data_IF_775526560055
#
_entry.id   IF_775526560055
#
_cell.length_a   1.000
_cell.length_b   1.000
_cell.length_c   1.000
_cell.angle_alpha   90.00
_cell.angle_beta   90.00
_cell.angle_gamma   90.00
#
_symmetry.space_group_name_H-M   'P 1'
#
loop_
_entity.id
_entity.type
_entity.pdbx_description
1 polymer ?
#
# COMPACT_ATOMS: atom_id res chain seq x y z
N UNK A 1 -5.37 2.65 6.98
CA UNK A 1 -4.37 1.74 7.63
C UNK A 1 -3.60 2.39 8.79
N UNK A 2 -3.24 1.59 9.80
CA UNK A 2 -2.21 2.17 11.18
C UNK A 2 -1.15 3.10 11.10
N UNK A 3 -0.95 3.18 11.44
CA UNK A 3 0.58 4.08 11.97
C UNK A 3 1.91 3.62 11.01
N UNK A 4 2.34 3.76 10.10
CA UNK A 4 3.19 2.97 9.31
C UNK A 4 4.73 2.65 10.09
N UNK A 5 4.59 4.60 10.38
CA UNK A 5 5.91 4.35 11.26
C UNK A 5 6.58 3.26 12.05
N UNK A 6 6.08 2.51 12.74
CA UNK A 6 6.95 1.34 13.70
C UNK A 6 6.98 -0.17 12.88
N UNK A 7 6.26 0.10 11.69
CA UNK A 7 7.02 -0.91 10.47
C UNK A 7 7.94 -0.60 9.32
N UNK A 8 8.08 0.58 8.86
CA UNK A 8 9.02 0.92 7.79
C UNK A 8 10.22 0.21 8.54
N UNK A 9 11.24 0.20 9.48
CA UNK A 9 12.36 -0.62 9.61
C UNK A 9 12.21 -1.71 9.36
N UNK A 10 10.84 -3.01 8.70
CA UNK A 10 10.73 -3.75 7.97
C UNK A 10 11.73 -3.91 6.35
N UNK A 11 10.92 -2.79 5.98
CA UNK A 11 11.22 -2.10 4.33
C UNK A 11 12.88 -2.42 4.49
N UNK A 12 13.29 -1.33 5.51
CA UNK A 12 14.85 -1.13 5.61
C UNK A 12 15.97 -2.86 5.75
N UNK A 13 15.29 -3.77 6.15
CA UNK A 13 15.88 -4.61 6.37
C UNK A 13 15.42 -5.43 5.32
N UNK A 14 14.41 -5.79 4.48
CA UNK A 14 13.80 -6.22 3.29
C UNK A 14 14.97 -5.73 1.93
N UNK A 15 15.21 -4.26 2.49
CA UNK A 15 16.39 -3.85 0.97
C UNK A 15 17.78 -4.35 1.56
N UNK A 16 18.05 -4.28 2.74
CA UNK A 16 19.51 -5.13 3.06
C UNK A 16 19.58 -6.40 2.87
N UNK A 17 18.92 -7.06 2.58
CA UNK A 17 18.30 -8.28 2.39
C UNK A 17 18.83 -9.04 0.82
N UNK A 18 18.44 -7.93 0.23
CA UNK A 18 19.34 -8.12 -1.12
C UNK A 18 20.60 -7.80 -1.64
N UNK A 19 21.83 -7.68 0.08
CA UNK A 19 22.63 -7.75 0.01
C UNK A 19 23.52 -6.71 -1.69
N UNK A 20 23.10 -6.15 -2.35
CA UNK A 20 23.28 -4.65 -2.87
C UNK A 20 25.01 -4.35 -3.03
N UNK A 21 25.32 -4.09 -3.85
CA UNK A 21 26.87 -3.03 -3.84
C UNK A 21 27.11 -2.33 -4.12
N UNK A 22 28.44 -1.55 -3.46
CA UNK A 22 28.64 -0.18 -4.21
C UNK A 22 29.57 0.54 -4.15
N UNK A 23 30.60 1.17 -4.98
CA UNK A 23 30.21 1.24 -6.58
C UNK A 23 29.77 0.16 -7.39
N UNK A 24 28.61 0.03 -8.70
CA UNK A 24 28.20 -0.65 -9.34
C UNK A 24 29.47 -0.70 -10.76
N UNK A 25 30.47 0.56 -10.96
CA UNK A 25 30.94 0.46 -12.34
C UNK A 25 32.29 0.37 -11.21
N UNK A 26 33.47 -0.58 -12.05
CA UNK A 26 34.53 -0.20 -11.89
C UNK A 26 34.93 1.20 -12.01
N UNK A 27 36.13 1.86 -11.54
CA UNK A 27 36.23 2.96 -12.32
C UNK A 27 37.15 2.77 -13.65
N UNK A 28 36.38 3.73 -14.70
CA UNK A 28 36.81 3.17 -15.43
C UNK A 28 39.20 3.33 -16.22
N UNK A 29 39.51 2.39 -16.17
CA UNK A 29 40.49 2.20 -15.95
C UNK A 29 40.92 2.52 -17.60
N UNK A 30 40.99 3.63 -18.04
CA UNK A 30 41.33 4.20 -19.22
C UNK A 30 42.48 4.52 -19.01
N UNK A 31 43.38 4.82 -18.27
CA UNK A 31 44.99 5.47 -18.14
C UNK A 31 45.69 3.77 -17.58
N UNK A 32 45.99 3.50 -18.78
CA UNK A 32 46.88 2.58 -18.45
C UNK A 32 48.39 3.10 -17.60
N UNK A 33 48.56 2.70 -16.32
CA UNK A 33 49.79 3.06 -16.20
C UNK A 33 49.89 3.56 -14.92
N UNK A 34 48.78 4.81 -14.66
CA UNK A 34 49.44 5.47 -13.37
C UNK A 34 48.03 5.50 -12.32
N UNK A 35 46.98 5.42 -13.05
CA UNK A 35 45.77 5.37 -12.44
C UNK A 35 45.39 3.82 -11.84
N UNK A 36 45.78 3.04 -12.26
CA UNK A 36 45.58 1.98 -11.89
C UNK A 36 46.77 1.29 -10.63
N UNK A 37 47.83 2.04 -10.59
CA UNK A 37 48.83 1.82 -9.45
C UNK A 37 48.69 2.58 -8.22
N UNK A 38 48.01 4.23 -8.73
CA UNK A 38 47.04 4.74 -7.63
C UNK A 38 45.83 4.13 -6.74
N UNK A 39 45.46 3.57 -7.40
CA UNK A 39 44.08 3.09 -6.78
C UNK A 39 44.21 1.55 -6.13
N UNK A 40 45.38 0.70 -6.73
CA UNK A 40 45.54 -0.35 -6.24
C UNK A 40 46.55 0.28 -4.51
N UNK A 41 46.98 1.14 -4.86
CA UNK A 41 48.14 1.73 -3.13
C UNK A 41 47.57 2.10 -2.65
N UNK A 42 46.47 3.25 -2.64
CA UNK A 42 45.84 3.79 -2.01
C UNK A 42 44.77 3.17 -0.94
N UNK A 43 44.84 1.74 -0.99
CA UNK A 43 44.21 1.19 0.09
C UNK A 43 44.81 0.71 1.15
N UNK A 44 45.98 0.79 1.11
CA UNK A 44 47.34 0.61 1.90
C UNK A 44 47.67 1.85 3.04
N UNK A 45 47.46 2.92 2.27
CA UNK A 45 47.54 3.80 3.57
C UNK A 45 46.79 3.76 4.74
N UNK A 46 47.59 4.46 5.55
CA UNK A 46 47.02 4.41 7.13
C UNK A 46 45.65 5.16 7.10
N UNK A 47 44.81 4.31 7.57
CA UNK A 47 42.91 4.44 7.82
C UNK A 47 42.49 5.06 6.87
N UNK A 48 42.57 4.49 5.32
CA UNK A 48 41.84 4.10 4.53
C UNK A 48 40.83 2.82 4.77
N UNK A 49 41.31 1.55 4.91
CA UNK A 49 40.31 0.87 6.01
C UNK A 49 39.58 0.57 6.95
N UNK A 50 39.10 2.07 7.52
CA UNK A 50 38.71 2.06 8.50
C UNK A 50 36.76 2.39 8.45
N UNK A 51 36.59 2.36 7.29
CA UNK A 51 35.10 2.32 6.70
C UNK A 51 33.94 1.42 7.51
N UNK A 52 33.51 2.55 8.41
CA UNK A 52 32.24 1.95 8.97
C UNK A 52 30.97 2.58 8.96
N UNK A 53 29.86 1.96 8.56
CA UNK A 53 28.20 2.14 8.09
C UNK A 53 27.98 3.07 9.01
N UNK A 54 27.18 4.14 8.59
CA UNK A 54 26.37 5.42 9.34
C UNK A 54 25.37 5.30 9.44
N UNK A 55 24.51 4.62 7.77
CA UNK A 55 23.08 4.44 7.60
C UNK A 55 23.14 2.67 8.11
N UNK A 56 22.16 2.90 9.28
CA UNK A 56 21.90 1.77 9.55
C UNK A 56 20.22 1.74 9.35
N UNK A 57 19.63 0.34 8.75
CA UNK A 57 20.54 -0.65 8.81
C UNK A 57 21.13 -0.18 7.29
N UNK A 58 22.20 -1.13 6.83
CA UNK A 58 22.65 -0.26 5.42
C UNK A 58 22.28 -0.63 4.79
N UNK A 59 21.86 0.24 3.69
CA UNK A 59 21.07 -0.31 2.34
C UNK A 59 21.77 -0.83 1.28
N UNK A 60 23.21 -0.70 1.29
CA UNK A 60 24.34 -1.22 0.48
C UNK A 60 25.37 -1.38 1.47
N UNK A 61 25.97 -2.44 0.67
CA UNK A 61 27.44 -3.10 1.14
C UNK A 61 28.19 -2.46 0.19
N UNK A 62 29.66 -1.92 0.36
CA UNK A 62 30.81 -1.50 0.03
C UNK A 62 31.12 -3.03 -0.55
N UNK A 63 31.33 -2.01 -2.41
CA UNK A 63 32.18 -3.53 -2.95
C UNK A 63 33.81 -3.76 -2.15
N UNK A 64 34.26 -2.52 -1.60
CA UNK A 64 35.46 -3.55 -0.72
C UNK A 64 35.24 -3.19 0.69
N UNK A 65 35.07 -4.15 1.72
CA UNK A 65 34.58 -3.72 2.66
C UNK A 65 35.87 -3.16 3.88
N UNK A 66 35.37 -2.59 4.25
CA UNK A 66 36.03 -1.36 5.13
C UNK A 66 36.96 0.05 4.23
N UNK A 67 36.45 0.04 3.41
CA UNK A 67 36.65 0.94 2.34
C UNK A 67 36.41 2.38 2.78
N UNK A 68 36.63 3.38 3.31
CA UNK A 68 36.66 4.38 3.91
C UNK A 68 35.33 5.20 2.13
N UNK A 69 35.95 5.14 1.40
CA UNK A 69 35.14 6.25 0.31
C UNK A 69 34.23 5.32 -0.40
N UNK A 70 33.82 4.07 -0.05
CA UNK A 70 33.40 2.98 -0.59
C UNK A 70 31.87 2.84 0.41
N UNK A 71 32.35 3.18 1.59
CA UNK A 71 31.26 3.31 2.89
C UNK A 71 30.62 4.61 2.69
N UNK A 72 31.30 5.41 2.50
CA UNK A 72 30.54 6.70 1.77
C UNK A 72 29.45 6.91 1.33
N UNK A 73 30.23 6.51 0.07
CA UNK A 73 28.97 6.37 -1.00
C UNK A 73 28.09 5.43 -0.71
N UNK A 74 28.38 4.03 0.01
CA UNK A 74 26.85 3.33 0.63
C UNK A 74 25.85 4.52 1.37
N UNK A 75 26.63 4.50 2.63
CA UNK A 75 25.64 5.78 3.33
C UNK A 75 25.08 6.95 2.71
N UNK A 76 25.86 7.89 1.96
CA UNK A 76 25.26 8.72 1.22
C UNK A 76 23.54 8.10 -0.07
N UNK A 77 23.79 7.23 -0.60
CA UNK A 77 23.01 6.61 -1.27
C UNK A 77 22.32 5.83 -0.39
N UNK A 78 22.29 5.27 0.27
CA UNK A 78 22.07 4.43 1.42
C UNK A 78 20.68 5.39 1.81
N UNK A 79 21.40 6.50 2.41
CA UNK A 79 20.05 7.50 2.92
C UNK A 79 19.27 8.17 1.84
N UNK A 80 19.78 8.46 0.89
CA UNK A 80 18.75 9.15 -0.10
C UNK A 80 17.64 7.58 -0.21
N UNK A 81 18.32 6.31 -0.23
CA UNK A 81 17.29 5.60 -0.84
C UNK A 81 16.22 5.26 0.20
N UNK A 82 16.60 5.41 1.68
CA UNK A 82 16.07 5.22 2.95
C UNK A 82 14.77 6.40 2.88
N UNK A 83 14.80 7.64 2.79
CA UNK A 83 14.66 8.71 3.02
C UNK A 83 13.15 8.74 1.95
N UNK A 84 14.13 8.31 0.89
CA UNK A 84 12.69 7.93 -0.44
C UNK A 84 11.85 6.73 -0.07
N UNK A 85 12.44 5.79 0.41
CA UNK A 85 11.29 4.76 0.67
C UNK A 85 10.17 4.94 2.04
N UNK A 86 10.51 5.88 3.11
CA UNK A 86 9.96 6.13 4.30
C UNK A 86 8.97 7.01 3.79
N UNK A 87 9.47 8.56 2.95
CA UNK A 87 8.52 9.36 2.46
C UNK A 87 6.72 8.50 1.35
N UNK A 88 7.51 7.78 0.79
CA UNK A 88 6.79 7.09 0.15
C UNK A 88 5.77 6.36 0.36
N UNK A 89 6.10 5.43 1.72
CA UNK A 89 5.31 4.58 2.68
C UNK A 89 4.18 6.00 3.04
N UNK A 90 4.87 7.13 3.47
CA UNK A 90 4.13 8.49 4.47
C UNK A 90 3.12 8.68 3.45
N UNK A 91 3.55 8.75 1.78
CA UNK A 91 2.70 9.36 0.99
C UNK A 91 1.50 8.44 0.49
N UNK A 92 1.99 7.20 0.90
CA UNK A 92 0.65 5.88 1.08
C UNK A 92 -0.40 5.90 2.22
N UNK A 93 0.10 6.07 3.20
CA UNK A 93 -0.46 6.08 4.16
C UNK A 93 -1.61 7.56 3.98
N UNK A 94 -0.98 8.25 3.95
CA UNK A 94 -1.91 9.89 3.56
C UNK A 94 -3.00 9.61 2.33
N UNK A 95 -2.51 8.98 1.20
CA UNK A 95 -3.44 8.64 0.04
C UNK A 95 -4.51 7.75 0.80
N UNK A 96 -4.27 6.92 1.28
CA UNK A 96 -4.93 5.90 1.95
C UNK A 96 -6.39 6.56 2.61
N UNK A 97 -5.54 7.38 3.71
CA UNK A 97 -6.42 8.21 4.90
C UNK A 97 -7.46 8.97 3.41
N UNK A 98 -7.24 9.45 3.16
CA UNK A 98 -7.77 10.67 2.27
C UNK A 98 -8.82 9.87 1.32
N UNK A 99 -8.59 8.51 0.64
CA UNK A 99 -9.41 7.67 0.09
C UNK A 99 -10.48 7.09 0.87
N UNK A 100 -9.80 6.98 2.17
CA UNK A 100 -11.28 6.06 3.68
C UNK A 100 -12.31 7.40 3.79
N UNK A 101 -11.86 8.56 3.96
CA UNK A 101 -12.92 9.99 3.96
C UNK A 101 -14.12 9.24 2.91
N UNK A 102 -13.91 9.41 1.93
CA UNK A 102 -14.84 9.24 0.94
C UNK A 102 -14.91 7.98 0.51
N UNK A 103 -14.79 7.00 0.71
CA UNK A 103 -14.80 5.31 0.89
C UNK A 103 -16.56 5.22 1.16
N UNK A 104 -16.99 3.67 0.67
CA UNK A 104 -18.60 3.91 0.71
C UNK A 104 -18.79 2.78 -0.06
N UNK A 105 -19.77 2.32 0.64
CA UNK A 105 -20.26 0.63 -0.02
C UNK A 105 -21.83 0.94 -0.98
N UNK A 106 -21.88 0.61 -1.29
CA UNK A 106 -23.10 0.76 -2.81
C UNK A 106 -23.19 -0.50 -3.05
N UNK A 107 -24.33 -0.58 -3.95
CA UNK A 107 -25.31 -1.47 -4.62
C UNK A 107 -25.68 -2.97 -3.83
N UNK A 108 -25.90 -2.28 -2.67
CA UNK A 108 -26.26 -3.78 -1.97
C UNK A 108 -27.53 -4.48 -1.85
N UNK A 109 -27.78 -5.70 -2.34
CA UNK A 109 -29.19 -6.09 -2.07
C UNK A 109 -28.94 -6.43 0.03
N UNK A 110 -30.48 -6.56 0.64
CA UNK A 110 -30.81 -6.07 1.85
C UNK A 110 -31.77 -7.60 1.46
N UNK A 111 -31.64 -8.63 2.28
CA UNK A 111 -32.56 -10.15 2.61
C UNK A 111 -32.75 -9.62 4.15
N UNK A 112 -33.33 -10.04 4.54
CA UNK A 112 -33.61 -9.99 5.96
C UNK A 112 -32.22 -9.13 6.91
N UNK A 113 -32.14 -10.37 7.58
CA UNK A 113 -30.62 -9.99 8.24
C UNK A 113 -29.68 -9.71 7.55
N UNK A 114 -29.71 -9.92 6.57
CA UNK A 114 -28.25 -10.35 5.83
C UNK A 114 -28.18 -9.12 4.65
N UNK A 115 -26.97 -8.68 4.36
CA UNK A 115 -26.09 -7.62 3.55
C UNK A 115 -25.49 -8.57 2.53
N UNK A 116 -26.21 -8.26 0.77
CA UNK A 116 -24.97 -8.94 -0.08
C UNK A 116 -24.62 -7.52 -1.27
N UNK A 117 -23.38 -8.07 -0.99
CA UNK A 117 -22.59 -7.23 -2.66
C UNK A 117 -22.00 -8.21 -3.04
N UNK A 118 -22.16 -7.15 -4.52
CA UNK A 118 -21.81 -8.12 -5.77
C UNK A 118 -20.35 -7.60 -5.90
N UNK A 119 -19.20 -8.00 -6.73
CA UNK A 119 -17.58 -7.59 -6.72
C UNK A 119 -18.11 -6.46 -6.99
N UNK A 120 -17.03 -5.29 -6.18
CA UNK A 120 -16.79 -3.89 -6.29
C UNK A 120 -18.05 -2.92 -5.86
N UNK A 121 -18.80 -3.50 -4.95
CA UNK A 121 -19.77 -2.71 -3.66
C UNK A 121 -19.09 -2.24 -3.04
N UNK A 122 -17.61 -2.10 -2.85
CA UNK A 122 -16.47 -0.94 -1.96
C UNK A 122 -16.41 0.24 -2.92
N UNK A 123 -16.37 1.30 -2.97
CA UNK A 123 -16.17 2.63 -4.06
C UNK A 123 -15.73 3.31 -3.29
N UNK A 124 -14.47 4.08 -4.23
CA UNK A 124 -13.65 5.37 -3.56
C UNK A 124 -12.77 6.18 -4.30
N UNK A 125 -12.30 7.07 -4.34
CA UNK A 125 -11.83 7.78 -5.45
C UNK A 125 -10.47 6.35 -5.87
N UNK A 126 -9.71 7.07 -6.86
CA UNK A 126 -8.21 6.75 -7.09
C UNK A 126 -7.42 7.12 -6.13
N UNK A 127 -6.73 6.18 -6.13
CA UNK A 127 -4.85 6.33 -5.05
C UNK A 127 -4.00 7.16 -5.80
N UNK A 128 -3.79 7.26 -6.53
CA UNK A 128 -2.28 8.06 -7.79
C UNK A 128 -2.20 8.95 -7.13
N UNK A 129 -3.37 9.38 -7.05
CA UNK A 129 -3.46 11.11 -7.35
C UNK A 129 -3.28 11.42 -5.95
N UNK A 130 -3.84 10.96 -5.17
CA UNK A 130 -4.00 11.29 -3.22
C UNK A 130 -2.43 11.06 -2.59
N UNK A 131 -1.60 9.86 -3.44
CA UNK A 131 -0.24 9.76 -3.28
C UNK A 131 0.47 11.19 -3.45
N UNK A 132 0.53 11.13 -5.04
CA UNK A 132 1.38 12.47 -5.65
C UNK A 132 1.07 13.23 -5.24
N UNK A 133 0.07 13.70 -4.33
CA UNK A 133 -0.36 15.19 -3.55
C UNK A 133 0.41 15.06 -2.30
N UNK A 134 0.24 13.83 -1.33
CA UNK A 134 1.14 13.80 0.00
C UNK A 134 2.27 14.98 -0.19
N UNK A 135 1.79 15.58 1.18
CA UNK A 135 3.19 16.60 1.49
C UNK A 135 4.67 15.74 1.46
N UNK A 136 5.24 14.55 2.10
CA UNK A 136 6.44 13.90 1.77
C UNK A 136 6.76 13.82 0.27
N UNK A 137 6.25 13.51 -0.90
CA UNK A 137 6.33 13.12 -1.98
C UNK A 137 6.06 14.60 -3.15
N UNK A 138 5.14 15.28 -3.12
CA UNK A 138 4.42 16.38 -3.92
C UNK A 138 6.03 17.23 -4.35
N UNK A 139 7.03 17.53 -3.62
CA UNK A 139 8.03 18.14 -4.36
C UNK A 139 8.70 17.63 -5.14
N UNK A 140 8.89 16.39 -5.17
CA UNK A 140 9.68 15.72 -5.51
C UNK A 140 9.81 15.52 -7.32
N UNK A 141 11.25 16.14 -7.98
CA UNK A 141 11.33 16.48 -9.13
C UNK A 141 12.52 15.16 -9.72
N UNK A 142 12.56 15.37 -10.71
CA UNK A 142 13.46 14.51 -11.66
C UNK A 142 13.15 13.17 -11.87
N UNK A 143 13.96 12.06 -11.51
CA UNK A 143 14.16 11.04 -11.20
C UNK A 143 13.61 10.42 -10.16
N UNK A 144 13.50 11.44 -9.37
CA UNK A 144 12.90 11.41 -7.95
C UNK A 144 11.46 11.40 -7.78
N UNK A 145 11.02 11.94 -9.14
CA UNK A 145 9.61 12.35 -9.50
C UNK A 145 9.07 10.87 -10.33
N UNK A 146 10.12 10.24 -11.25
CA UNK A 146 9.47 9.23 -12.13
C UNK A 146 9.39 8.02 -10.75
N UNK A 147 10.61 7.98 -9.98
CA UNK A 147 10.04 6.99 -9.02
C UNK A 147 8.73 7.09 -8.35
N UNK A 148 8.67 8.25 -7.80
CA UNK A 148 6.84 8.54 -7.08
C UNK A 148 6.13 8.00 -7.93
N UNK A 149 5.93 8.61 -8.86
CA UNK A 149 4.87 8.20 -9.83
C UNK A 149 4.90 6.54 -10.31
N UNK A 150 5.91 5.89 -10.27
CA UNK A 150 6.07 4.37 -10.21
C UNK A 150 5.15 3.52 -9.09
N UNK A 151 5.88 4.76 -8.00
CA UNK A 151 5.27 4.04 -7.01
C UNK A 151 3.48 3.97 -6.76
N UNK A 152 3.54 5.54 -7.25
CA UNK A 152 2.05 5.65 -6.79
C UNK A 152 0.63 5.03 -7.34
N UNK A 153 1.44 4.57 -8.78
CA UNK A 153 0.79 4.03 -9.97
C UNK A 153 0.46 2.69 -9.63
N UNK A 154 1.84 1.93 -8.90
CA UNK A 154 1.48 0.82 -8.92
C UNK A 154 0.60 0.06 -8.09
N UNK A 155 1.27 1.08 -6.45
CA UNK A 155 0.04 1.11 -5.46
C UNK A 155 -1.47 0.79 -5.53
N UNK A 156 -1.39 2.00 -6.46
CA UNK A 156 -2.90 2.19 -7.13
C UNK A 156 -3.59 1.46 -7.32
N UNK A 157 -2.78 0.66 -8.43
CA UNK A 157 -3.21 0.10 -9.82
C UNK A 157 -3.85 -1.64 -8.59
N UNK A 158 -2.69 -1.76 -7.72
CA UNK A 158 -2.53 -3.12 -6.87
C UNK A 158 -4.23 -2.73 -5.91
N UNK A 159 -4.41 -1.76 -5.52
CA UNK A 159 -5.32 -1.35 -4.29
C UNK A 159 -6.82 -1.31 -4.87
N UNK A 160 -6.59 -0.92 -6.63
CA UNK A 160 -7.80 -1.09 -6.93
C UNK A 160 -8.48 -2.10 -7.50
N UNK A 161 -7.54 -3.32 -8.22
CA UNK A 161 -7.98 -4.56 -8.51
C UNK A 161 -8.57 -5.28 -6.86
N UNK A 162 -7.73 -5.10 -5.55
CA UNK A 162 -8.51 -5.32 -4.56
C UNK A 162 -9.81 -4.70 -4.55
N UNK A 163 -9.88 -3.44 -4.28
CA UNK A 163 -11.29 -2.84 -3.83
C UNK A 163 -12.75 -3.37 -5.06
N UNK A 164 -12.09 -3.41 -6.64
CA UNK A 164 -13.16 -3.50 -7.19
C UNK A 164 -13.57 -4.91 -7.60
N UNK A 165 -13.07 -6.13 -6.20
CA UNK A 165 -13.51 -7.38 -6.62
C UNK A 165 -13.63 -7.54 -5.03
N UNK A 166 -14.00 -6.33 -3.98
CA UNK A 166 -14.74 -6.67 -3.19
C UNK A 166 -16.60 -6.56 -2.60
N UNK A 167 -16.71 -7.80 -2.05
CA UNK A 167 -17.81 -8.28 -1.93
C UNK A 167 -18.69 -8.02 -0.19
N UNK A 168 -19.85 -8.40 -0.46
CA UNK A 168 -20.41 -8.71 1.04
C UNK A 168 -20.87 -9.87 0.79
N UNK A 169 -20.41 -10.83 1.70
CA UNK A 169 -20.76 -12.56 1.69
C UNK A 169 -22.08 -12.68 1.79
N UNK A 170 -23.76 -11.66 2.53
CA UNK A 170 -24.30 -12.25 3.29
C UNK A 170 -24.14 -11.86 4.54
N UNK A 171 -23.51 -11.15 5.33
CA UNK A 171 -23.29 -10.51 6.07
C UNK A 171 -23.92 -10.12 7.05
N UNK A 172 -24.70 -11.03 8.47
CA UNK A 172 -26.00 -10.35 9.12
C UNK A 172 -25.70 -9.12 9.92
N UNK A 173 -26.00 -8.01 8.61
CA UNK A 173 -25.53 -6.43 9.15
C UNK A 173 -26.75 -5.95 9.92
N UNK A 174 -28.00 -6.51 9.54
CA UNK A 174 -29.66 -5.60 10.24
C UNK A 174 -30.32 -7.19 10.90
N UNK A 175 -30.22 -7.58 11.97
CA UNK A 175 -30.85 -8.24 12.70
C UNK A 175 -32.49 -7.70 12.86
N UNK A 176 -32.64 -6.41 13.09
CA UNK A 176 -33.85 -5.73 13.02
C UNK A 176 -34.67 -5.99 11.93
N UNK A 177 -34.07 -6.11 10.40
CA UNK A 177 -34.82 -6.79 9.51
C UNK A 177 -35.17 -7.89 9.16
N UNK A 178 -35.09 -8.72 10.14
CA UNK A 178 -35.41 -10.27 10.37
C UNK A 178 -37.13 -10.24 10.51
N UNK A 179 -37.82 -8.84 11.08
CA UNK A 179 -39.16 -8.84 11.46
C UNK A 179 -39.38 -7.13 12.24
N UNK A 180 -39.56 -6.76 11.02
CA UNK A 180 -39.91 -5.26 10.95
C UNK A 180 -41.44 -4.54 11.17
N UNK A 181 -41.60 -4.14 12.35
CA UNK A 181 -43.37 -3.59 12.56
C UNK A 181 -43.45 -2.20 11.66
N UNK A 182 -43.69 -2.53 10.20
CA UNK A 182 -44.03 -1.51 9.12
C UNK A 182 -43.82 -2.05 7.71
N UNK A 183 -44.68 -1.49 6.95
CA UNK A 183 -44.70 -1.70 5.67
C UNK A 183 -43.08 -1.57 4.59
N UNK A 184 -42.16 -0.99 5.76
CA UNK A 184 -41.11 -0.24 4.84
C UNK A 184 -40.33 -0.11 6.12
N UNK A 185 -38.62 -0.51 5.84
CA UNK A 185 -38.29 -0.11 6.88
C UNK A 185 -37.34 0.97 6.51
N UNK A 186 -36.77 1.55 7.49
CA UNK A 186 -36.42 3.42 7.13
C UNK A 186 -34.89 2.72 7.20
N UNK A 187 -34.13 3.70 6.74
CA UNK A 187 -32.58 3.47 6.75
C UNK A 187 -31.89 3.28 8.06
N UNK A 188 -31.44 2.70 8.67
CA UNK A 188 -30.62 2.13 9.68
C UNK A 188 -28.91 1.34 9.32
N UNK A 189 -28.69 1.99 10.27
CA UNK A 189 -27.21 1.57 10.15
C UNK A 189 -26.94 0.00 10.33
N UNK A 190 -25.67 -0.51 10.01
CA UNK A 190 -25.55 -1.89 10.31
C UNK A 190 -24.60 -2.06 11.37
N UNK A 191 -25.13 -3.56 12.35
CA UNK A 191 -23.94 -3.74 13.29
C UNK A 191 -22.43 -3.13 12.91
N UNK A 192 -21.85 -3.06 13.48
CA UNK A 192 -20.02 -2.90 12.92
C UNK A 192 -19.87 -4.50 12.74
N UNK A 193 -18.52 -4.26 11.72
CA UNK A 193 -18.26 -5.69 11.33
C UNK A 193 -16.52 -5.07 11.15
N UNK A 194 -16.15 -6.06 11.01
CA UNK A 194 -14.60 -5.96 10.26
C UNK A 194 -14.39 -6.18 9.48
N UNK A 195 -13.76 -5.22 8.48
CA UNK A 195 -13.98 -5.14 7.11
C UNK A 195 -12.86 -6.24 6.36
N UNK A 196 -12.33 -7.10 7.32
CA UNK A 196 -11.46 -8.25 6.30
C UNK A 196 -12.74 -9.21 6.70
N UNK A 197 -14.11 -9.23 6.94
CA UNK A 197 -15.41 -10.10 6.51
C UNK A 197 -15.72 -9.41 5.51
N UNK A 198 -15.23 -8.91 4.61
CA UNK A 198 -15.42 -8.42 3.32
C UNK A 198 -14.84 -8.80 2.22
N UNK A 199 -14.77 -9.68 1.74
CA UNK A 199 -13.93 -10.41 0.48
C UNK A 199 -13.38 -9.79 -0.35
N UNK A 200 -12.26 -10.00 -0.83
CA UNK A 200 -12.22 -10.13 -1.72
C UNK A 200 -11.55 -10.79 -3.01
N UNK A 201 -11.92 -11.35 -3.87
CA UNK A 201 -11.15 -12.33 -5.25
C UNK A 201 -9.32 -11.89 -5.33
N UNK A 202 -9.39 -10.31 -5.39
CA UNK A 202 -7.64 -10.04 -5.47
C UNK A 202 -7.19 -9.51 -4.55
N UNK A 203 -7.36 -10.36 -3.09
CA UNK A 203 -7.20 -10.05 -1.97
C UNK A 203 -5.26 -10.20 -2.01
N UNK A 204 -4.75 -11.32 -3.11
CA UNK A 204 -2.87 -11.28 -2.99
C UNK A 204 -2.60 -10.77 -3.66
N UNK A 205 -3.33 -9.73 -4.49
CA UNK A 205 -2.71 -8.72 -5.39
C UNK A 205 -1.84 -7.65 -4.67
N UNK A 206 -2.29 -7.12 -3.26
CA UNK A 206 -2.32 -6.25 -2.54
C UNK A 206 -1.37 -6.59 -0.69
N UNK A 207 -1.73 -7.86 -0.89
CA UNK A 207 -1.38 -8.42 0.64
C UNK A 207 -0.22 -9.50 0.55
N UNK A 208 0.19 -9.61 -1.01
CA UNK A 208 1.37 -10.23 -1.05
C UNK A 208 2.45 -9.20 -2.26
N UNK A 209 3.44 -9.18 -1.79
CA UNK A 209 4.48 -8.02 -2.46
C UNK A 209 4.61 -8.17 -3.77
N UNK A 210 4.79 -9.61 -4.19
CA UNK A 210 5.30 -9.61 -5.55
C UNK A 210 4.30 -8.60 -6.57
N UNK A 211 3.02 -8.93 -6.75
CA UNK A 211 2.44 -8.31 -8.28
C UNK A 211 2.31 -6.53 -7.34
N UNK A 212 2.30 -6.14 -6.39
CA UNK A 212 2.75 -4.71 -6.16
C UNK A 212 4.19 -3.89 -6.73
N UNK A 213 4.57 -5.19 -6.28
CA UNK A 213 6.73 -5.02 -6.87
C UNK A 213 6.53 -4.58 -8.32
N UNK A 214 6.16 -5.80 -9.05
CA UNK A 214 5.86 -5.61 -10.28
C UNK A 214 4.83 -4.57 -10.79
N UNK A 215 4.18 -4.40 -10.86
CA UNK A 215 3.46 -3.44 -11.15
C UNK A 215 3.92 -1.59 -10.66
N UNK A 216 4.85 -1.57 -9.60
CA UNK A 216 5.87 -0.30 -9.69
C UNK A 216 6.79 -0.57 -10.68
N UNK A 217 7.53 -1.74 -10.91
CA UNK A 217 8.51 -1.89 -11.91
C UNK A 217 7.93 -2.03 -13.34
N UNK A 218 6.84 -2.17 -13.82
CA UNK A 218 6.38 -1.76 -14.92
C UNK A 218 5.86 -0.62 -15.20
N UNK A 219 5.79 0.42 -14.10
CA UNK A 219 5.48 1.97 -14.18
C UNK A 219 6.57 2.21 -14.22
N UNK A 220 7.65 1.96 -13.98
CA UNK A 220 8.95 2.90 -13.76
C UNK A 220 9.80 3.47 -15.44
N UNK A 221 10.19 4.55 -15.74
CA UNK A 221 10.50 4.90 -16.71
C UNK A 221 11.71 3.67 -16.96
N UNK A 222 11.67 3.34 -18.71
CA UNK A 222 12.32 2.32 -19.28
C UNK A 222 13.77 2.98 -19.22
N UNK A 223 14.24 4.53 -19.19
CA UNK A 223 15.51 4.98 -19.15
C UNK A 223 16.48 4.95 -18.22
N UNK A 224 15.28 4.75 -16.72
CA UNK A 224 15.98 4.41 -15.49
C UNK A 224 16.32 2.96 -15.35
N UNK A 225 15.51 2.38 -16.03
CA UNK A 225 15.69 0.79 -15.79
C UNK A 225 16.99 0.57 -16.80
N UNK A 226 17.17 1.25 -17.86
CA UNK A 226 18.18 0.98 -18.24
C UNK A 226 20.02 1.57 -17.75
N UNK A 227 19.62 2.07 -17.12
CA UNK A 227 20.55 2.87 -16.20
C UNK A 227 21.31 2.10 -15.16
N UNK A 228 20.39 1.17 -14.41
CA UNK A 228 20.42 -0.05 -13.32
C UNK A 228 20.30 -0.85 -13.73
N UNK A 229 21.43 -1.76 -14.12
CA UNK A 229 21.62 -2.63 -14.73
C UNK A 229 21.49 -3.98 -13.29
N UNK A 230 21.96 -3.64 -12.33
CA UNK A 230 22.03 -3.98 -10.82
C UNK A 230 20.61 -4.35 -9.93
N UNK A 231 19.17 -3.23 -10.76
CA UNK A 231 18.33 -3.15 -10.18
C UNK A 231 17.97 -2.91 -8.91
N UNK A 232 18.25 -1.70 -8.33
CA UNK A 232 18.21 -0.99 -6.94
C UNK A 232 16.75 -0.81 -6.93
N UNK A 233 16.21 -0.34 -8.41
CA UNK A 233 14.62 0.15 -8.08
C UNK A 233 13.75 -1.16 -7.77
N UNK A 234 14.08 -2.14 -8.08
CA UNK A 234 13.17 -3.34 -7.68
C UNK A 234 13.21 -3.56 -6.57
N UNK A 235 14.52 -3.95 -5.99
CA UNK A 235 15.09 -4.28 -3.78
C UNK A 235 13.63 -2.72 -3.24
N UNK A 236 13.93 -1.53 -4.07
CA UNK A 236 13.48 -0.67 -3.67
C UNK A 236 11.94 -0.59 -3.46
N UNK A 237 11.62 -1.11 -4.94
CA UNK A 237 10.00 -1.43 -4.71
C UNK A 237 9.81 -2.79 -3.99
N UNK A 238 10.69 -3.29 -4.01
CA UNK A 238 9.82 -4.75 -2.90
C UNK A 238 9.89 -4.39 -1.69
N UNK A 239 10.71 -3.50 -0.85
CA UNK A 239 11.46 -3.08 0.17
C UNK A 239 9.59 -2.41 0.77
N UNK A 240 9.17 -1.02 -0.37
CA UNK A 240 7.97 -0.36 -0.12
C UNK A 240 6.81 -1.08 -0.02
N UNK A 241 6.27 -2.36 -0.97
CA UNK A 241 5.91 -3.20 -1.54
C UNK A 241 5.45 -4.36 0.24
N UNK A 242 6.83 -4.44 0.27
CA UNK A 242 6.56 -5.57 1.56
C UNK A 242 5.83 -4.98 2.56
N UNK A 243 5.96 -3.66 3.22
CA UNK A 243 5.98 -3.09 4.45
C UNK A 243 3.67 -2.70 4.19
N UNK A 244 3.98 -2.08 2.82
CA UNK A 244 2.32 -1.81 2.52
C UNK A 244 1.32 -3.04 2.54
N UNK A 245 2.19 -3.86 2.01
CA UNK A 245 0.93 -5.26 2.22
C UNK A 245 0.99 -5.77 3.48
N UNK A 246 1.84 -5.58 4.41
CA UNK A 246 1.68 -5.88 6.08
C UNK A 246 0.64 -5.27 6.93
N UNK A 247 1.22 -3.62 6.47
CA UNK A 247 0.07 -2.74 6.39
C UNK A 247 -1.61 -2.72 6.27
N UNK A 248 -1.28 -3.36 4.88
CA UNK A 248 -2.98 -3.34 4.45
C UNK A 248 -3.82 -4.81 5.22
N UNK A 249 -2.92 -5.49 5.20
CA UNK A 249 -3.17 -6.80 6.33
C UNK A 249 -4.15 -6.42 7.67
N UNK A 250 -2.82 -5.59 8.33
CA UNK A 250 -3.55 -4.99 9.69
C UNK A 250 -4.66 -4.34 9.60
N UNK A 251 -4.61 -3.18 8.81
CA UNK A 251 -6.06 -2.49 8.05
C UNK A 251 -7.15 -3.21 8.18
N UNK A 252 -6.86 -4.09 7.44
CA UNK A 252 -8.72 -4.69 7.37
C UNK A 252 -9.02 -5.59 7.88
N UNK A 253 -8.52 -6.29 9.36
CA UNK A 253 -8.79 -6.86 10.48
C UNK A 253 -9.00 -5.59 11.55
N UNK A 254 -8.67 -4.54 11.28
CA UNK A 254 -8.36 -3.26 12.62
C UNK A 254 -9.82 -2.72 12.27
N UNK A 255 -9.71 -2.57 10.63
CA UNK A 255 -11.21 -1.43 10.29
C UNK A 255 -12.30 -1.97 10.27
N UNK A 256 -13.47 -1.02 11.15
CA UNK A 256 -14.88 -1.31 10.79
C UNK A 256 -15.52 -0.74 9.95
N UNK A 257 -16.53 -1.94 9.34
CA UNK A 257 -17.43 -1.75 8.31
C UNK A 257 -19.25 -0.76 8.95
N UNK A 258 -18.71 0.31 9.29
CA UNK A 258 -20.31 0.50 10.06
C UNK A 258 -21.15 1.64 9.02
N UNK A 259 -22.35 1.83 9.93
CA UNK A 259 -23.01 3.42 9.26
C UNK A 259 -23.68 2.79 7.50
N UNK A 260 -23.12 1.68 7.26
CA UNK A 260 -24.10 1.55 6.25
C UNK A 260 -25.43 1.45 6.34
N UNK A 261 -26.29 2.74 5.47
CA UNK A 261 -27.76 2.52 5.98
C UNK A 261 -28.31 1.75 5.19
N UNK A 262 -28.55 0.75 5.93
CA UNK A 262 -29.66 -0.14 4.88
C UNK A 262 -31.48 0.20 4.97
N UNK A 263 -31.83 0.43 3.99
CA UNK A 263 -33.77 0.08 3.81
C UNK A 263 -34.45 -0.97 3.20
N UNK A 264 -35.60 -0.74 3.05
CA UNK A 264 -36.28 -1.51 1.94
C UNK A 264 -37.99 -2.05 2.37
N UNK A 265 -38.39 -2.59 1.75
CA UNK A 265 -39.70 -3.21 1.83
C UNK A 265 -39.95 -4.38 2.87
N UNK A 266 -41.25 -3.94 3.21
CA UNK A 266 -41.76 -5.58 3.61
C UNK A 266 -43.00 -6.00 3.42
N UNK A 267 -43.19 -7.09 2.06
CA UNK A 267 -43.89 -7.01 1.25
C UNK A 267 -45.04 -8.41 2.43
N UNK A 268 -44.85 -8.86 3.23
CA UNK A 268 -46.14 -9.12 4.19
C UNK A 268 -46.55 -8.14 4.69
N UNK A 269 -46.40 -7.73 4.98
CA UNK A 269 -46.90 -6.44 6.36
C UNK A 269 -48.21 -5.93 5.52
N UNK A 270 -49.04 -6.76 6.11
CA UNK A 270 -50.89 -6.93 5.73
C UNK A 270 -51.62 -6.48 7.38
N UNK A 271 -51.62 -6.11 7.65
CA UNK A 271 -52.37 -5.46 8.88
C UNK A 271 -54.04 -6.06 8.65
N UNK A 272 -54.92 -6.49 9.53
CA UNK A 272 -54.58 -6.79 10.84
C UNK A 272 -53.75 -8.31 10.84
N UNK A 273 -53.52 -8.91 10.11
CA UNK A 273 -52.92 -10.47 10.11
C UNK A 273 -51.72 -10.98 10.21
N UNK A 274 -50.93 -10.09 10.07
CA UNK A 274 -49.03 -9.53 9.81
C UNK A 274 -49.04 -8.30 10.62
N UNK A 275 -48.45 -8.15 11.24
CA UNK A 275 -47.84 -6.87 12.11
C UNK A 275 -46.44 -6.76 11.52
N UNK A 276 -45.52 -7.79 11.68
CA UNK A 276 -44.26 -7.54 10.98
C UNK A 276 -44.00 -8.95 9.74
N UNK A 277 -42.73 -8.64 8.95
CA UNK A 277 -42.16 -9.38 8.61
C UNK A 277 -40.85 -8.64 8.16
N UNK A 278 -40.08 -9.76 7.27
CA UNK A 278 -38.78 -9.54 6.95
C UNK A 278 -38.55 -8.81 5.54
N UNK A 279 -37.54 -7.90 5.76
CA UNK A 279 -37.09 -6.92 4.40
C UNK A 279 -36.37 -7.86 3.53
N UNK A 280 -37.50 -7.62 2.37
CA UNK A 280 -37.06 -8.40 0.76
C UNK A 280 -36.82 -6.94 -0.25
N UNK A 281 -35.69 -7.42 -0.80
CA UNK A 281 -35.27 -6.68 -1.70
C UNK A 281 -34.94 -4.89 -1.11
N UNK A 282 -34.39 -5.15 -0.46
CA UNK A 282 -33.85 -3.82 0.45
C UNK A 282 -32.32 -3.24 -0.04
N UNK A 283 -32.05 -1.83 0.35
CA UNK A 283 -30.81 -1.07 -0.65
C UNK A 283 -30.18 -0.61 0.20
N UNK A 284 -28.93 -0.03 0.07
CA UNK A 284 -28.50 0.39 1.13
C UNK A 284 -28.22 2.18 0.18
N UNK A 285 -28.34 3.17 1.59
CA UNK A 285 -27.65 4.41 0.88
C UNK A 285 -26.33 4.65 0.69
N UNK A 286 -25.59 5.00 -0.54
CA UNK A 286 -24.21 5.18 -1.15
C UNK A 286 -23.10 6.26 -0.15
N UNK A 287 -23.63 6.38 0.97
CA UNK A 287 -23.08 7.58 1.35
C UNK A 287 -21.33 7.67 1.92
N UNK A 288 -20.24 8.21 1.77
CA UNK A 288 -19.01 8.25 2.52
C UNK A 288 -18.98 8.11 3.66
N UNK A 289 -18.16 7.74 4.74
CA UNK A 289 -17.78 7.23 6.10
C UNK A 289 -18.40 6.10 6.27
N UNK A 290 -18.16 4.98 5.36
CA UNK A 290 -18.64 3.53 5.96
C UNK A 290 -17.16 2.95 6.82
N UNK A 291 -16.04 3.34 6.69
CA UNK A 291 -14.54 2.76 7.07
C UNK A 291 -14.23 3.62 8.62
N UNK A 292 -14.71 2.97 9.88
CA UNK A 292 -14.09 3.73 10.57
C UNK A 292 -13.62 3.02 11.69
N UNK A 293 -12.58 3.31 12.48
CA UNK A 293 -11.53 2.81 13.23
C UNK A 293 -12.40 3.31 14.57
#
# INVERSE_FOLDING_TARGET
MPGLSPIKILGNVKFMSNNLKLPTQKASGGAKGWAEKFFKDRDQEPGEMSGVPQTIPPWFFPQKPGYKYHQKSCDKIGQDFKDFHDAMIDAVQFGHQMWKLQAKFQNLQIMAVCAIGSPGCLDGPELESLIKQAPSCAAFSGNKAKHRDAVAKGVSKAFKNWQGQVTVPGLPWYPAFAAFPGPMAPPMPNIPMPLICCISAKMSDIIMPDTMTQEMDDALDGGLKNKDPEKHYHALHDAIATVLSLAFLMWLASQQVMLVLGKGPIPTFAPPFVPVGPVVGGDNLAIPGHLMT
#
